data_IF_059881470921
#
_entry.id   IF_059881470921
#
_cell.length_a   1.000
_cell.length_b   1.000
_cell.length_c   1.000
_cell.angle_alpha   90.00
_cell.angle_beta   90.00
_cell.angle_gamma   90.00
#
_symmetry.space_group_name_H-M   'P 1'
#
loop_
_entity.id
_entity.type
_entity.pdbx_description
1 polymer ?
#
# COMPACT_ATOMS: atom_id res chain seq x y z
N UNK A 1 -24.72 18.10 -47.57
CA UNK A 1 -23.45 17.27 -47.61
C UNK A 1 -22.80 18.62 -46.61
N UNK A 2 -22.26 17.80 -46.06
CA UNK A 2 -22.00 19.01 -44.64
C UNK A 2 -21.63 18.89 -43.35
N UNK A 3 -20.34 18.37 -43.54
CA UNK A 3 -19.40 17.30 -42.80
C UNK A 3 -19.17 18.36 -41.71
N UNK A 4 -19.62 18.64 -40.63
CA UNK A 4 -19.32 19.44 -39.12
C UNK A 4 -19.40 18.15 -37.81
N UNK A 5 -17.88 17.71 -38.34
CA UNK A 5 -16.98 17.12 -36.97
C UNK A 5 -16.89 17.85 -35.72
N UNK A 6 -17.59 18.18 -34.37
CA UNK A 6 -16.86 18.24 -33.52
C UNK A 6 -16.55 17.94 -32.17
N UNK A 7 -15.32 17.86 -32.49
CA UNK A 7 -14.45 17.91 -31.46
C UNK A 7 -14.31 16.26 -30.43
N UNK A 8 -13.57 15.48 -30.73
CA UNK A 8 -12.77 15.04 -30.12
C UNK A 8 -12.65 15.40 -28.70
N UNK A 9 -12.89 15.72 -27.39
CA UNK A 9 -12.13 16.21 -26.51
C UNK A 9 -11.57 15.13 -25.61
N UNK A 10 -10.49 14.44 -25.60
CA UNK A 10 -9.72 13.69 -24.79
C UNK A 10 -9.39 15.12 -22.99
N UNK A 11 -10.42 15.32 -22.90
CA UNK A 11 -9.85 15.76 -21.22
C UNK A 11 -8.75 15.05 -20.62
N UNK A 12 -7.96 15.50 -21.17
CA UNK A 12 -6.45 15.07 -20.33
C UNK A 12 -6.83 15.98 -19.40
N UNK A 13 -7.42 15.25 -18.26
CA UNK A 13 -6.96 15.27 -16.91
C UNK A 13 -5.97 15.35 -16.44
N UNK A 14 -5.26 16.75 -16.12
CA UNK A 14 -4.30 16.85 -15.74
C UNK A 14 -4.19 15.99 -14.52
N UNK A 15 -3.37 14.11 -14.74
CA UNK A 15 -3.06 13.91 -13.59
C UNK A 15 -2.76 14.74 -12.68
N UNK A 16 -3.18 15.12 -11.52
CA UNK A 16 -3.02 15.90 -10.38
C UNK A 16 -1.66 15.49 -9.87
N UNK A 17 -0.41 15.85 -9.83
CA UNK A 17 0.95 14.90 -9.77
C UNK A 17 0.54 14.42 -8.15
N UNK A 18 0.88 13.31 -7.55
CA UNK A 18 0.60 12.65 -6.31
C UNK A 18 1.98 13.81 -5.73
N UNK A 19 1.67 14.56 -4.41
CA UNK A 19 2.41 15.47 -4.17
C UNK A 19 3.22 15.10 -3.35
N UNK A 20 2.45 14.05 -2.24
CA UNK A 20 2.72 13.62 -1.07
C UNK A 20 2.31 12.02 -0.40
N UNK A 21 2.61 10.90 -0.01
CA UNK A 21 2.80 9.76 0.21
C UNK A 21 2.85 9.53 1.69
N UNK A 22 2.16 9.41 2.24
CA UNK A 22 1.87 8.88 3.79
C UNK A 22 2.07 7.89 3.76
N UNK A 23 3.18 7.10 4.81
CA UNK A 23 2.72 5.69 5.10
C UNK A 23 2.67 5.31 6.80
N UNK A 24 1.85 4.75 6.90
CA UNK A 24 1.45 4.25 8.54
C UNK A 24 2.06 2.92 8.44
N UNK A 25 2.59 2.71 9.34
CA UNK A 25 3.01 1.01 9.71
C UNK A 25 2.57 1.05 11.34
N UNK A 26 1.83 0.23 11.78
CA UNK A 26 1.39 -0.37 12.98
C UNK A 26 2.32 -2.19 13.56
N UNK A 27 3.46 -1.46 13.97
CA UNK A 27 4.43 -2.43 14.53
C UNK A 27 3.67 -3.79 15.04
N UNK A 28 3.42 -4.88 15.00
CA UNK A 28 3.00 -6.47 15.69
C UNK A 28 2.16 -6.41 15.35
N UNK A 29 0.92 -5.86 14.04
CA UNK A 29 -0.46 -6.20 13.72
C UNK A 29 -0.09 -7.31 13.07
N UNK A 30 -0.98 -8.56 13.67
CA UNK A 30 -0.96 -9.87 12.82
C UNK A 30 -2.11 -10.22 11.85
N UNK A 31 -2.68 -10.48 10.62
CA UNK A 31 -3.35 -10.66 10.31
C UNK A 31 -4.54 -11.19 10.75
N UNK A 32 -4.06 -12.62 11.49
CA UNK A 32 -5.07 -13.31 12.25
C UNK A 32 -6.43 -11.99 13.28
N UNK A 33 -5.78 -11.13 13.97
CA UNK A 33 -6.01 -10.38 14.69
C UNK A 33 -7.58 -9.68 14.01
N UNK A 34 -7.21 -8.90 12.83
CA UNK A 34 -7.98 -8.36 12.16
C UNK A 34 -9.83 -9.12 12.10
N UNK A 35 -10.06 -10.20 11.79
CA UNK A 35 -11.55 -10.67 11.69
C UNK A 35 -11.85 -10.76 13.38
N UNK A 36 -10.98 -10.44 14.50
CA UNK A 36 -11.57 -10.81 15.29
C UNK A 36 -11.44 -9.63 16.36
N UNK A 37 -10.86 -8.32 16.05
CA UNK A 37 -11.02 -7.16 16.81
C UNK A 37 -12.15 -5.91 16.18
N UNK A 38 -12.63 -5.51 17.01
CA UNK A 38 -12.96 -4.41 16.79
C UNK A 38 -12.60 -3.51 16.06
N UNK A 39 -12.16 -3.30 15.01
CA UNK A 39 -11.14 -1.97 14.46
C UNK A 39 -12.31 -1.54 13.29
N UNK A 40 -13.43 -0.13 13.51
CA UNK A 40 -14.24 0.19 12.27
C UNK A 40 -13.48 0.97 11.23
N UNK A 41 -12.10 1.77 11.82
CA UNK A 41 -11.43 2.80 11.11
C UNK A 41 -10.86 2.07 9.85
N UNK A 42 -10.05 1.01 10.17
CA UNK A 42 -9.11 -0.07 9.75
C UNK A 42 -9.61 -0.86 8.79
N UNK A 43 -11.11 -1.38 8.99
CA UNK A 43 -12.31 -2.10 8.37
C UNK A 43 -12.52 -1.20 6.94
N UNK A 44 -12.51 0.11 7.23
CA UNK A 44 -13.05 0.83 6.56
C UNK A 44 -12.21 1.50 5.21
N UNK A 45 -10.65 1.22 5.82
CA UNK A 45 -9.77 1.68 4.56
C UNK A 45 -9.52 -0.19 4.33
N UNK A 46 -9.86 -1.07 4.53
CA UNK A 46 -9.62 -2.33 3.60
C UNK A 46 -10.76 -2.62 3.21
N UNK A 47 -12.43 -1.82 3.09
CA UNK A 47 -13.27 -1.66 2.12
C UNK A 47 -13.01 -0.71 1.25
N UNK A 48 -12.47 0.42 1.14
CA UNK A 48 -12.45 1.66 0.65
C UNK A 48 -11.30 1.97 -0.26
N UNK A 49 -10.90 0.29 -0.54
CA UNK A 49 -9.63 0.45 -0.54
C UNK A 49 -8.89 -0.97 -0.88
N UNK A 50 -7.60 -1.09 -1.64
CA UNK A 50 -6.77 -2.41 -1.52
C UNK A 50 -6.28 -2.87 -0.54
N UNK A 51 -5.99 -3.99 0.11
CA UNK A 51 -5.66 -4.71 0.98
C UNK A 51 -5.67 -6.05 0.92
N UNK A 52 -4.56 -6.47 1.63
CA UNK A 52 -4.60 -8.12 1.31
C UNK A 52 -3.77 -8.71 2.94
N UNK A 53 -4.61 -10.14 3.45
CA UNK A 53 -4.22 -10.92 4.79
C UNK A 53 -3.04 -11.61 4.65
N UNK A 54 -2.62 -11.97 3.45
CA UNK A 54 -2.10 -12.90 2.82
C UNK A 54 -0.48 -12.43 2.98
N UNK A 55 -0.01 -10.92 3.07
CA UNK A 55 1.27 -10.49 3.31
C UNK A 55 2.18 -11.18 3.98
N UNK A 56 3.39 -11.90 3.78
CA UNK A 56 4.16 -12.48 4.38
C UNK A 56 5.54 -11.70 5.13
N UNK A 57 5.88 -11.80 6.11
CA UNK A 57 7.00 -11.60 6.65
C UNK A 57 8.25 -11.55 6.08
N UNK A 58 9.20 -11.10 5.84
CA UNK A 58 10.42 -12.10 5.81
C UNK A 58 10.91 -12.44 7.09
N UNK A 59 11.68 -13.52 7.12
CA UNK A 59 12.79 -13.94 8.04
C UNK A 59 14.12 -13.35 8.37
N UNK A 60 14.31 -12.93 9.84
CA UNK A 60 13.44 -13.36 10.96
C UNK A 60 12.26 -12.76 10.98
N UNK A 61 11.15 -13.00 11.38
CA UNK A 61 9.92 -11.89 11.77
C UNK A 61 9.94 -10.94 12.84
N UNK A 62 11.29 -10.40 13.04
CA UNK A 62 11.66 -9.05 13.59
C UNK A 62 11.10 -7.65 13.30
N UNK A 63 10.96 -6.80 14.03
CA UNK A 63 10.62 -5.36 13.54
C UNK A 63 11.84 -4.94 12.46
N UNK A 64 12.77 -4.51 13.47
CA UNK A 64 13.84 -3.92 12.42
C UNK A 64 14.38 -4.66 10.99
N UNK A 65 14.35 -5.86 10.99
CA UNK A 65 14.09 -6.75 9.51
C UNK A 65 13.02 -6.26 8.27
N UNK A 66 11.77 -6.43 9.18
CA UNK A 66 10.34 -6.46 8.47
C UNK A 66 10.49 -4.65 7.34
N UNK A 67 10.89 -4.04 8.90
CA UNK A 67 10.67 -2.54 8.24
C UNK A 67 11.66 -2.10 7.26
N UNK A 68 13.22 -2.23 7.92
CA UNK A 68 14.08 -2.52 6.78
C UNK A 68 13.49 -3.23 5.06
N UNK A 69 13.70 -4.36 5.20
CA UNK A 69 12.78 -5.10 4.24
C UNK A 69 11.33 -4.29 3.65
N UNK A 70 10.89 -3.85 4.08
CA UNK A 70 9.63 -2.45 3.05
C UNK A 70 10.29 -1.53 2.69
N UNK A 71 11.44 -0.77 3.07
CA UNK A 71 11.37 0.56 3.05
C UNK A 71 12.50 0.03 2.03
N UNK A 72 13.34 -0.59 2.23
CA UNK A 72 14.31 -0.54 1.01
C UNK A 72 13.82 -1.85 -0.23
N UNK A 73 13.15 -2.61 0.17
CA UNK A 73 12.48 -3.25 -0.81
C UNK A 73 12.99 -4.63 -1.06
N UNK A 74 14.25 -4.91 -0.07
CA UNK A 74 15.44 -5.89 -0.29
C UNK A 74 15.02 -7.02 1.02
N UNK A 75 15.50 -8.05 0.59
CA UNK A 75 15.94 -9.10 1.43
C UNK A 75 17.17 -8.67 2.95
N UNK A 76 16.92 -9.56 3.78
CA UNK A 76 17.96 -9.24 5.12
C UNK A 76 19.52 -9.67 4.34
N UNK A 77 19.87 -10.43 3.69
CA UNK A 77 20.88 -10.36 3.07
C UNK A 77 21.60 -9.22 2.60
N UNK A 78 20.49 -7.82 1.74
CA UNK A 78 20.53 -7.13 1.36
C UNK A 78 21.28 -5.78 1.86
N UNK A 79 19.94 -5.78 2.80
CA UNK A 79 19.92 -4.28 3.47
C UNK A 79 20.78 -4.70 4.84
N UNK A 80 21.06 -6.24 4.81
CA UNK A 80 22.19 -6.21 6.17
C UNK A 80 21.58 -5.74 7.51
N UNK A 81 19.82 -5.60 7.97
CA UNK A 81 19.12 -6.18 9.42
C UNK A 81 19.34 -7.36 9.36
N UNK A 82 19.92 -8.34 11.04
CA UNK A 82 19.62 -9.61 10.42
C UNK A 82 18.61 -9.74 11.90
N UNK A 83 18.66 -9.03 12.57
CA UNK A 83 18.18 -9.26 14.44
C UNK A 83 16.74 -8.45 14.73
#
# INVERSE_FOLDING_TARGET
MGCLLFMCIPSLYAQNHVKHVVVVGFDGLGAYAVPKANMPHLKKLMEDGAFSLKARTVLPSSSAVNWASMIMGAGPTMHGYTE
#
